data_IF_942505640402
#
_entry.id   IF_942505640402
#
_cell.length_a   1.000
_cell.length_b   1.000
_cell.length_c   1.000
_cell.angle_alpha   90.00
_cell.angle_beta   90.00
_cell.angle_gamma   90.00
#
_symmetry.space_group_name_H-M   'P 1'
#
loop_
_entity.id
_entity.type
_entity.pdbx_description
1 polymer ?
#
# COMPACT_ATOMS: atom_id res chain seq x y z
N UNK A 1 -25.01 23.53 45.70
CA UNK A 1 -23.82 23.30 45.06
C UNK A 1 -23.62 21.65 45.01
N UNK A 2 -23.95 21.13 44.42
CA UNK A 2 -22.70 19.66 44.51
C UNK A 2 -22.28 19.56 43.49
N UNK A 3 -20.92 19.40 43.87
CA UNK A 3 -19.98 19.06 43.16
C UNK A 3 -20.04 17.32 43.13
N UNK A 4 -20.74 16.96 42.06
CA UNK A 4 -20.75 15.30 42.54
C UNK A 4 -19.00 15.19 42.02
N UNK A 5 -18.53 14.49 42.91
CA UNK A 5 -16.97 13.89 42.54
C UNK A 5 -17.40 12.31 41.69
N UNK A 6 -16.99 12.73 40.53
CA UNK A 6 -17.06 11.79 39.61
C UNK A 6 -16.54 10.29 40.58
N UNK A 7 -17.27 9.38 40.68
CA UNK A 7 -17.13 8.39 41.56
C UNK A 7 -15.25 7.30 41.02
N UNK A 8 -15.26 8.11 39.42
CA UNK A 8 -14.22 6.94 38.31
C UNK A 8 -12.91 7.84 38.53
N UNK A 9 -11.65 7.21 39.16
CA UNK A 9 -10.26 8.16 38.51
C UNK A 9 -10.10 7.95 36.82
N UNK A 10 -9.47 8.34 36.44
CA UNK A 10 -9.16 8.27 34.84
C UNK A 10 -8.54 7.29 34.61
N UNK A 11 -7.79 5.92 35.61
CA UNK A 11 -7.51 4.69 35.14
C UNK A 11 -8.63 3.83 35.08
N UNK A 12 -9.71 3.40 35.99
CA UNK A 12 -10.48 3.37 35.81
C UNK A 12 -11.57 3.22 34.82
N UNK A 13 -11.90 4.50 34.47
CA UNK A 13 -12.64 5.25 33.87
C UNK A 13 -11.67 4.54 31.95
N UNK A 14 -10.30 4.34 31.91
CA UNK A 14 -9.63 3.92 30.78
C UNK A 14 -10.27 2.27 30.46
N UNK A 15 -10.29 1.55 32.06
CA UNK A 15 -10.31 -0.17 31.89
C UNK A 15 -11.67 -0.27 31.24
N UNK A 16 -12.55 0.42 32.34
CA UNK A 16 -13.88 0.25 31.90
C UNK A 16 -14.41 0.82 30.37
N UNK A 17 -13.59 1.44 29.87
CA UNK A 17 -13.56 2.00 28.18
C UNK A 17 -13.27 0.67 27.16
N UNK A 18 -11.74 0.27 27.59
CA UNK A 18 -11.66 -0.66 27.03
C UNK A 18 -12.17 -1.87 27.26
N UNK A 19 -12.91 -2.29 28.01
CA UNK A 19 -13.75 -3.54 28.35
C UNK A 19 -15.09 -3.54 27.60
N UNK A 20 -15.78 -2.40 27.57
CA UNK A 20 -16.98 -2.04 27.23
C UNK A 20 -16.80 -1.87 26.07
N UNK A 21 -15.53 -0.96 25.17
CA UNK A 21 -15.62 -0.67 23.41
C UNK A 21 -15.03 -1.80 22.84
N UNK A 22 -15.46 -3.34 22.86
CA UNK A 22 -15.80 -4.31 22.09
C UNK A 22 -17.28 -4.31 22.30
N UNK A 23 -18.23 -3.72 22.91
CA UNK A 23 -19.71 -3.85 22.31
C UNK A 23 -20.90 -2.66 22.35
N UNK A 24 -19.92 -1.31 22.51
CA UNK A 24 -20.03 0.07 22.02
C UNK A 24 -20.88 0.23 20.84
N UNK A 25 -20.18 -0.68 19.68
CA UNK A 25 -21.13 -0.61 18.18
C UNK A 25 -22.86 -0.87 18.74
N UNK A 26 -23.22 -1.43 19.82
CA UNK A 26 -24.54 -1.93 20.15
C UNK A 26 -25.19 -0.36 20.58
N UNK A 27 -24.24 0.33 20.81
CA UNK A 27 -24.72 1.59 21.99
C UNK A 27 -25.58 2.81 21.20
N UNK A 28 -26.79 2.85 21.21
CA UNK A 28 -26.88 4.17 20.10
C UNK A 28 -28.38 4.93 20.75
N UNK A 29 -27.50 5.21 21.49
CA UNK A 29 -27.85 7.09 22.57
C UNK A 29 -28.20 8.03 22.08
N UNK A 30 -28.35 9.35 22.52
CA UNK A 30 -28.19 10.94 22.28
C UNK A 30 -27.15 11.10 22.65
N UNK A 31 -26.31 10.47 23.81
CA UNK A 31 -25.60 11.23 24.29
C UNK A 31 -24.18 9.76 23.78
N UNK A 32 -23.78 9.68 23.03
CA UNK A 32 -22.60 9.14 22.44
C UNK A 32 -21.70 9.68 21.37
N UNK A 33 -20.67 9.99 21.63
CA UNK A 33 -19.99 10.57 20.65
C UNK A 33 -19.44 10.07 19.47
N UNK A 34 -19.13 9.90 17.76
CA UNK A 34 -19.30 9.48 17.11
C UNK A 34 -17.73 8.70 17.19
N UNK A 35 -17.06 7.30 16.69
CA UNK A 35 -16.14 7.36 16.51
C UNK A 35 -15.99 6.29 15.50
N UNK A 36 -14.60 6.38 15.27
CA UNK A 36 -14.74 5.94 13.74
C UNK A 36 -14.71 4.39 13.41
N UNK A 37 -15.33 4.11 12.36
CA UNK A 37 -15.71 2.88 12.30
C UNK A 37 -14.87 1.75 12.04
N UNK A 38 -13.49 2.43 11.55
CA UNK A 38 -12.58 1.61 11.79
C UNK A 38 -11.50 0.69 12.54
N UNK A 39 -12.26 1.15 14.21
CA UNK A 39 -12.25 0.62 15.13
C UNK A 39 -13.10 -0.69 15.59
N UNK A 40 -14.18 -0.31 14.65
CA UNK A 40 -15.23 -1.83 15.20
C UNK A 40 -15.14 -2.77 14.04
N UNK A 41 -14.30 -2.08 13.25
CA UNK A 41 -14.41 -3.79 12.60
C UNK A 41 -12.79 -4.09 12.23
N UNK A 42 -11.88 -3.85 13.01
CA UNK A 42 -10.90 -4.31 13.81
C UNK A 42 -11.15 -5.34 14.73
N UNK A 43 -12.40 -4.91 15.71
CA UNK A 43 -13.16 -5.67 16.90
C UNK A 43 -14.15 -6.91 15.96
N UNK A 44 -14.67 -6.46 14.46
CA UNK A 44 -15.54 -7.43 13.63
C UNK A 44 -14.48 -8.72 13.32
N UNK A 45 -13.57 -8.23 12.81
CA UNK A 45 -12.90 -8.93 11.90
C UNK A 45 -11.84 -9.86 12.48
N UNK A 46 -11.27 -9.02 13.69
CA UNK A 46 -10.10 -9.77 14.86
C UNK A 46 -9.05 -9.70 14.05
N UNK A 47 -8.99 -9.01 13.19
CA UNK A 47 -7.46 -8.48 12.59
C UNK A 47 -6.49 -7.86 13.25
N UNK A 48 -5.00 -7.58 12.90
CA UNK A 48 -4.73 -6.33 14.06
C UNK A 48 -4.68 -5.23 12.44
N UNK A 49 -4.82 -4.12 12.70
CA UNK A 49 -4.18 -2.74 11.74
C UNK A 49 -3.66 -2.69 10.60
N UNK A 50 -2.26 -3.82 11.20
CA UNK A 50 -1.45 -3.60 10.17
C UNK A 50 -1.69 -4.88 9.21
N UNK A 51 -2.26 -6.13 9.30
CA UNK A 51 -2.79 -7.24 8.27
C UNK A 51 -3.28 -6.44 7.90
N UNK A 52 -4.48 -5.95 8.10
CA UNK A 52 -5.35 -4.94 7.34
C UNK A 52 -4.73 -3.88 6.21
N UNK A 53 -4.02 -3.13 6.93
CA UNK A 53 -2.82 -2.67 5.33
C UNK A 53 -2.35 -3.30 4.81
N UNK A 54 -1.94 -4.33 5.63
CA UNK A 54 -0.90 -5.39 4.38
C UNK A 54 -1.33 -5.65 3.73
N UNK A 55 -2.99 -6.74 4.12
CA UNK A 55 -4.34 -7.18 2.91
C UNK A 55 -4.90 -5.55 2.02
N UNK A 56 -4.60 -4.72 2.17
CA UNK A 56 -4.86 -3.49 1.48
C UNK A 56 -3.26 -3.59 0.42
N UNK A 57 -2.79 -3.39 0.82
CA UNK A 57 -1.81 -2.90 0.41
C UNK A 57 -1.15 -3.91 -1.29
N UNK A 58 -0.94 -5.36 -1.01
CA UNK A 58 -1.12 -6.14 -1.72
C UNK A 58 -2.43 -5.91 -2.71
N UNK A 59 -3.73 -5.87 -1.98
CA UNK A 59 -4.59 -6.42 -3.20
C UNK A 59 -4.23 -4.78 -3.68
N UNK A 60 -4.51 -3.72 -3.47
CA UNK A 60 -3.74 -2.41 -4.50
C UNK A 60 -2.69 -2.87 -5.58
N UNK A 61 -1.62 -3.31 -5.26
CA UNK A 61 -0.74 -3.87 -5.99
C UNK A 61 -1.28 -4.45 -7.32
N UNK A 62 -1.97 -5.32 -6.87
CA UNK A 62 -2.64 -6.82 -7.86
C UNK A 62 -3.85 -6.24 -8.40
N UNK A 63 -4.58 -4.78 -8.17
CA UNK A 63 -5.50 -4.25 -8.89
C UNK A 63 -5.16 -3.92 -10.39
N UNK A 64 -6.19 -3.58 -10.88
CA UNK A 64 -6.69 -3.42 -12.44
C UNK A 64 -6.09 -2.28 -12.69
N UNK A 65 -5.79 -1.46 -11.64
CA UNK A 65 -5.97 -0.16 -11.79
C UNK A 65 -3.78 0.68 -11.98
N UNK A 66 -3.50 -0.63 -10.63
CA UNK A 66 -1.77 -0.09 -10.99
C UNK A 66 -1.05 -1.49 -12.16
N UNK A 67 -1.82 -1.79 -12.43
CA UNK A 67 -1.52 -2.75 -14.19
C UNK A 67 -1.65 -1.68 -15.19
N UNK A 68 -3.10 -1.15 -15.34
CA UNK A 68 -3.14 -0.20 -16.44
C UNK A 68 -2.46 0.76 -16.45
N UNK A 69 -2.06 1.30 -14.67
CA UNK A 69 -0.92 2.86 -14.44
C UNK A 69 0.33 2.17 -15.41
N UNK A 70 1.02 1.04 -15.11
CA UNK A 70 2.33 0.53 -15.60
C UNK A 70 2.08 0.16 -16.55
N UNK A 71 1.18 -0.33 -17.62
CA UNK A 71 1.63 -0.93 -18.79
C UNK A 71 0.68 0.22 -19.81
N UNK A 72 -0.28 1.19 -19.44
CA UNK A 72 -1.06 1.60 -20.36
C UNK A 72 -0.39 3.47 -20.10
N UNK A 73 -0.54 4.03 -18.92
CA UNK A 73 -0.43 5.03 -18.37
C UNK A 73 1.16 5.82 -18.81
N UNK A 74 1.69 5.21 -17.86
CA UNK A 74 3.10 5.41 -17.38
C UNK A 74 3.58 5.03 -18.26
N UNK A 75 4.19 4.55 -19.61
CA UNK A 75 4.93 4.62 -21.06
C UNK A 75 4.16 5.75 -22.41
N UNK A 76 3.10 6.32 -22.12
CA UNK A 76 2.38 7.48 -22.17
C UNK A 76 2.93 8.69 -22.03
N UNK A 77 3.23 8.59 -20.19
CA UNK A 77 3.31 9.88 -19.78
C UNK A 77 5.02 10.40 -19.91
N UNK A 78 5.64 9.30 -19.72
CA UNK A 78 7.10 9.29 -19.81
C UNK A 78 7.28 10.04 -21.38
N UNK A 79 6.91 8.94 -22.71
CA UNK A 79 6.87 9.43 -24.22
C UNK A 79 7.09 10.77 -24.07
N UNK A 80 5.69 11.38 -23.56
CA UNK A 80 5.09 12.63 -23.79
C UNK A 80 4.59 13.12 -22.57
N UNK A 81 6.01 13.58 -22.01
CA UNK A 81 5.74 14.00 -20.32
C UNK A 81 5.52 16.05 -20.57
N UNK A 82 4.68 15.90 -19.52
CA UNK A 82 4.25 17.66 -19.81
C UNK A 82 5.90 18.13 -19.46
N UNK A 83 5.50 19.27 -20.16
CA UNK A 83 6.43 20.98 -20.13
C UNK A 83 6.12 21.77 -20.20
N UNK A 84 6.42 23.08 -19.06
CA UNK A 84 6.41 24.13 -19.81
C UNK A 84 7.56 24.98 -20.41
N UNK A 85 7.65 25.90 -20.77
CA UNK A 85 8.71 26.56 -21.11
C UNK A 85 9.09 28.11 -20.22
N UNK A 86 9.96 28.12 -19.80
CA UNK A 86 10.36 28.97 -19.18
C UNK A 86 11.49 29.93 -20.03
N UNK A 87 11.56 31.23 -19.87
CA UNK A 87 12.93 32.35 -19.75
C UNK A 87 13.88 31.83 -19.01
N UNK A 88 15.13 31.91 -19.30
CA UNK A 88 16.59 31.77 -18.19
C UNK A 88 17.20 32.62 -18.48
N UNK A 89 17.46 33.61 -17.84
CA UNK A 89 18.98 34.21 -18.26
C UNK A 89 20.13 33.95 -17.88
N UNK A 90 20.96 33.71 -18.74
CA UNK A 90 22.42 32.96 -18.65
C UNK A 90 23.64 33.77 -18.86
N UNK A 91 24.60 33.64 -18.07
CA UNK A 91 25.98 34.49 -18.40
C UNK A 91 26.37 33.42 -19.09
N UNK A 92 27.39 33.78 -19.97
CA UNK A 92 28.54 32.31 -20.67
C UNK A 92 29.52 33.56 -21.54
N UNK A 93 30.55 32.58 -21.96
CA UNK A 93 31.48 33.46 -22.40
C UNK A 93 32.13 32.98 -23.71
N UNK A 94 31.69 31.79 -23.96
CA UNK A 94 31.84 30.44 -25.46
C UNK A 94 30.59 30.82 -25.97
N UNK A 95 29.25 30.97 -25.53
CA UNK A 95 28.30 30.48 -27.09
C UNK A 95 27.07 31.59 -26.50
N UNK A 96 26.46 32.10 -27.40
CA UNK A 96 25.16 33.02 -26.87
C UNK A 96 24.62 31.91 -27.39
N UNK A 97 23.62 31.84 -26.93
CA UNK A 97 21.91 30.83 -27.91
C UNK A 97 21.10 31.50 -27.19
N UNK A 98 20.40 32.55 -28.05
CA UNK A 98 19.42 33.24 -27.91
C UNK A 98 19.45 34.94 -28.05
N UNK A 99 18.51 35.66 -27.34
CA UNK A 99 18.31 37.18 -27.48
C UNK A 99 19.05 38.00 -26.17
N UNK A 100 20.38 38.58 -26.68
CA UNK A 100 21.30 39.53 -25.79
C UNK A 100 20.78 40.03 -25.06
N UNK A 101 20.54 40.30 -23.62
CA UNK A 101 20.38 41.40 -23.28
C UNK A 101 21.44 42.39 -22.86
N UNK A 102 21.61 43.35 -23.48
CA UNK A 102 22.97 43.97 -24.23
C UNK A 102 22.82 45.60 -22.79
N UNK A 103 22.05 45.07 -21.63
CA UNK A 103 22.01 46.35 -20.96
C UNK A 103 22.01 45.75 -19.90
N UNK A 104 22.06 44.33 -19.78
CA UNK A 104 22.44 43.61 -18.49
C UNK A 104 23.49 42.87 -18.74
N UNK A 105 24.33 42.89 -20.34
CA UNK A 105 25.53 42.47 -20.57
C UNK A 105 26.63 43.54 -20.20
N UNK A 106 26.30 44.75 -20.69
CA UNK A 106 27.19 45.67 -20.37
C UNK A 106 27.71 45.60 -18.78
N UNK A 107 26.15 45.96 -18.14
CA UNK A 107 26.38 46.35 -17.10
C UNK A 107 27.45 45.05 -16.13
N UNK A 108 27.19 43.30 -16.25
CA UNK A 108 28.06 42.72 -15.96
C UNK A 108 29.98 43.23 -16.43
N UNK A 109 29.94 43.54 -17.58
CA UNK A 109 31.20 43.58 -18.17
C UNK A 109 32.02 44.63 -17.09
N UNK A 110 31.08 45.86 -16.75
CA UNK A 110 31.79 46.56 -16.33
C UNK A 110 31.91 46.08 -15.03
N UNK A 111 31.40 45.35 -13.81
CA UNK A 111 31.89 44.68 -13.00
C UNK A 111 33.21 43.71 -13.18
N UNK A 112 33.28 42.88 -14.06
CA UNK A 112 34.10 42.07 -14.40
C UNK A 112 35.21 42.34 -15.31
N UNK A 113 35.42 44.09 -14.92
CA UNK A 113 36.76 44.20 -15.94
C UNK A 113 36.63 44.40 -17.02
N UNK A 114 35.58 44.86 -17.94
CA UNK A 114 35.45 45.01 -19.12
C UNK A 114 35.29 43.85 -20.03
N UNK A 115 35.16 42.52 -19.30
CA UNK A 115 35.53 41.45 -20.14
C UNK A 115 34.68 41.45 -21.44
N UNK A 116 35.03 41.39 -22.61
CA UNK A 116 34.70 41.77 -23.88
C UNK A 116 33.74 40.27 -24.12
N UNK A 117 34.71 39.02 -23.62
CA UNK A 117 33.88 37.71 -24.00
C UNK A 117 32.31 37.47 -23.33
N UNK A 118 32.51 38.35 -22.20
CA UNK A 118 31.11 37.49 -21.29
C UNK A 118 29.75 38.58 -21.71
N UNK A 119 28.70 37.93 -21.97
CA UNK A 119 27.53 37.90 -22.42
C UNK A 119 26.54 37.27 -21.47
N UNK A 120 25.27 38.23 -21.60
CA UNK A 120 24.13 37.77 -20.65
C UNK A 120 23.28 37.93 -21.74
N UNK A 121 22.36 36.30 -22.19
CA UNK A 121 21.54 36.46 -22.78
C UNK A 121 20.17 35.74 -22.31
N UNK A 122 19.35 35.86 -22.70
CA UNK A 122 17.60 34.97 -22.29
C UNK A 122 17.63 33.72 -23.61
N UNK A 123 17.60 32.42 -22.95
CA UNK A 123 17.17 31.04 -23.82
C UNK A 123 15.59 30.61 -22.80
N UNK A 124 14.97 29.86 -23.52
CA UNK A 124 14.14 29.58 -23.78
C UNK A 124 14.51 27.76 -22.84
N UNK A 125 14.37 27.72 -21.47
CA UNK A 125 14.55 26.16 -20.73
C UNK A 125 13.18 25.55 -20.74
N UNK A 126 13.48 24.35 -20.98
CA UNK A 126 11.92 22.92 -20.75
C UNK A 126 12.38 23.33 -19.01
N UNK A 127 10.57 23.20 -18.28
CA UNK A 127 10.90 22.46 -16.70
C UNK A 127 9.71 21.33 -17.04
N UNK A 128 9.79 20.70 -16.31
CA UNK A 128 9.04 19.08 -16.32
C UNK A 128 8.50 19.16 -15.02
N UNK A 129 8.82 20.25 -14.17
CA UNK A 129 8.43 20.05 -12.76
C UNK A 129 7.12 20.78 -11.98
N UNK A 130 6.21 19.75 -12.83
CA UNK A 130 4.69 20.63 -12.79
C UNK A 130 3.90 19.42 -11.98
N UNK A 131 2.67 20.07 -11.69
CA UNK A 131 2.09 19.66 -10.82
C UNK A 131 1.63 18.03 -10.92
N UNK A 132 0.80 17.52 -12.23
CA UNK A 132 0.61 16.61 -12.86
C UNK A 132 2.05 15.40 -12.79
N UNK A 133 3.00 16.36 -13.10
CA UNK A 133 4.31 15.09 -13.22
C UNK A 133 5.07 14.89 -11.69
N UNK A 134 4.75 15.80 -10.88
CA UNK A 134 4.62 15.62 -9.55
C UNK A 134 4.07 14.57 -9.20
N UNK A 135 2.20 14.33 -8.81
CA UNK A 135 1.62 13.26 -8.66
C UNK A 135 1.94 11.65 -9.32
N UNK A 136 2.36 12.17 -10.31
CA UNK A 136 3.17 11.01 -11.66
C UNK A 136 4.19 10.03 -10.93
N UNK A 137 5.25 10.97 -10.49
CA UNK A 137 6.90 10.85 -9.52
C UNK A 137 6.27 10.51 -8.67
N UNK A 138 5.27 10.99 -7.42
CA UNK A 138 5.05 10.36 -6.01
C UNK A 138 4.56 8.74 -6.50
N UNK A 139 3.05 8.94 -7.31
CA UNK A 139 2.64 7.63 -6.93
C UNK A 139 3.48 6.88 -7.73
N UNK A 140 4.40 6.54 -9.05
CA UNK A 140 5.25 5.53 -9.26
C UNK A 140 6.01 5.24 -7.88
N UNK A 141 6.49 6.02 -7.34
CA UNK A 141 7.56 6.24 -5.90
C UNK A 141 6.72 5.06 -5.11
N UNK A 142 5.92 5.50 -4.79
CA UNK A 142 4.70 4.80 -3.56
C UNK A 142 4.76 3.23 -4.32
N UNK A 143 4.22 3.43 -5.52
CA UNK A 143 3.94 1.69 -5.77
C UNK A 143 5.16 0.94 -5.68
N UNK A 144 6.13 1.60 -6.27
CA UNK A 144 7.78 0.77 -6.18
C UNK A 144 8.32 0.63 -4.51
N UNK A 145 8.02 1.44 -3.72
CA UNK A 145 8.27 1.23 -2.66
C UNK A 145 7.38 0.22 -1.58
N UNK A 146 6.45 0.11 -2.02
CA UNK A 146 5.19 -0.80 -1.66
C UNK A 146 5.79 -2.18 -2.20
N UNK A 147 5.53 -1.96 -3.51
CA UNK A 147 5.94 -3.49 -4.14
C UNK A 147 7.48 -4.18 -3.30
N UNK A 148 8.72 -3.58 -3.81
CA UNK A 148 9.95 -3.60 -3.40
C UNK A 148 10.00 -4.14 -1.88
N UNK A 149 8.86 -3.69 -0.81
CA UNK A 149 9.14 -4.14 0.37
C UNK A 149 8.44 -6.32 0.20
N UNK A 150 7.41 -6.32 -0.67
CA UNK A 150 6.89 -7.81 -0.71
C UNK A 150 7.85 -8.38 -1.25
N UNK A 151 8.12 -7.53 -2.77
CA UNK A 151 9.51 -8.69 -3.78
C UNK A 151 10.59 -8.77 -3.19
N UNK A 152 11.22 -8.56 -2.13
CA UNK A 152 12.25 -9.19 -1.35
C UNK A 152 13.40 -9.49 -2.15
N UNK A 153 14.18 -10.68 -2.15
CA UNK A 153 15.02 -10.93 -2.94
C UNK A 153 14.73 -11.38 -4.17
N UNK A 154 13.76 -11.56 -4.62
CA UNK A 154 13.01 -11.76 -6.39
C UNK A 154 13.15 -10.71 -6.98
N UNK A 155 12.85 -9.37 -6.59
CA UNK A 155 13.48 -8.63 -7.57
C UNK A 155 14.86 -8.57 -7.88
N UNK A 156 15.93 -8.80 -7.42
CA UNK A 156 17.26 -9.22 -7.36
C UNK A 156 17.76 -10.15 -8.57
N UNK A 157 16.46 -10.91 -8.64
CA UNK A 157 16.80 -12.33 -9.37
C UNK A 157 16.11 -12.08 -11.09
N UNK A 158 15.23 -11.04 -11.07
CA UNK A 158 14.47 -10.85 -12.16
C UNK A 158 15.30 -10.28 -13.17
N UNK A 159 14.80 -10.82 -14.61
CA UNK A 159 15.90 -10.07 -15.74
C UNK A 159 15.47 -8.76 -15.79
N UNK A 160 15.92 -7.36 -16.36
CA UNK A 160 15.50 -6.13 -16.70
C UNK A 160 14.36 -5.92 -17.80
N UNK A 161 14.33 -7.35 -18.58
CA UNK A 161 12.82 -7.78 -19.01
C UNK A 161 11.72 -8.64 -19.21
N UNK A 162 11.54 -9.04 -17.90
CA UNK A 162 10.73 -9.61 -17.14
C UNK A 162 9.27 -9.15 -17.58
N UNK A 163 8.55 -9.99 -17.93
CA UNK A 163 7.48 -9.25 -18.55
C UNK A 163 6.23 -10.13 -17.78
N UNK A 164 4.87 -10.16 -17.29
CA UNK A 164 4.00 -11.25 -16.85
C UNK A 164 4.12 -12.51 -17.65
N UNK A 165 4.78 -13.66 -17.20
CA UNK A 165 4.45 -15.25 -17.89
C UNK A 165 3.88 -15.88 -16.93
N UNK A 166 3.70 -16.98 -17.73
CA UNK A 166 2.69 -18.00 -16.82
C UNK A 166 2.66 -18.29 -15.68
N UNK A 167 3.65 -17.75 -14.69
CA UNK A 167 3.29 -17.61 -13.60
C UNK A 167 2.30 -17.26 -12.43
N UNK A 168 1.26 -18.31 -12.50
CA UNK A 168 0.47 -17.48 -11.96
C UNK A 168 0.74 -16.88 -10.08
N UNK A 169 2.04 -16.61 -9.72
CA UNK A 169 1.77 -16.69 -7.97
C UNK A 169 1.71 -15.46 -8.24
N UNK A 170 1.15 -14.64 -7.84
CA UNK A 170 1.03 -12.81 -7.20
C UNK A 170 2.47 -12.39 -6.38
N UNK A 171 2.93 -12.96 -6.29
CA UNK A 171 4.28 -12.73 -5.67
C UNK A 171 5.12 -12.38 -6.92
N UNK A 172 5.39 -13.01 -7.58
CA UNK A 172 5.94 -12.68 -9.20
C UNK A 172 5.36 -11.02 -9.90
N UNK A 173 4.36 -11.33 -9.78
CA UNK A 173 3.50 -10.28 -10.48
C UNK A 173 3.82 -9.07 -9.30
N UNK A 174 4.16 -9.10 -8.11
CA UNK A 174 4.45 -7.71 -7.58
C UNK A 174 5.96 -7.67 -7.52
N UNK A 175 6.76 -8.72 -7.90
CA UNK A 175 7.89 -8.36 -8.42
C UNK A 175 8.25 -7.37 -9.79
N UNK A 176 7.26 -7.83 -10.77
CA UNK A 176 7.29 -7.76 -11.77
C UNK A 176 7.31 -6.04 -12.12
N UNK A 177 6.44 -5.73 -11.02
CA UNK A 177 5.59 -4.55 -10.94
C UNK A 177 6.88 -3.27 -10.01
N UNK A 178 7.41 -3.91 -9.24
CA UNK A 178 8.32 -3.29 -8.94
C UNK A 178 10.03 -3.18 -9.95
N UNK A 179 9.49 -3.93 -10.79
CA UNK A 179 10.86 -4.23 -11.71
C UNK A 179 10.58 -2.83 -12.64
N UNK A 180 9.77 -3.06 -12.97
CA UNK A 180 9.22 -2.24 -14.45
C UNK A 180 8.64 -0.34 -13.44
N UNK A 181 8.61 -0.26 -12.58
CA UNK A 181 8.02 1.30 -11.83
C UNK A 181 10.21 1.36 -11.62
N UNK A 182 10.69 1.25 -11.23
CA UNK A 182 12.03 0.96 -10.84
C UNK A 182 12.38 1.52 -12.50
N UNK A 183 12.57 0.86 -13.50
CA UNK A 183 13.05 1.33 -14.65
C UNK A 183 12.62 2.54 -15.02
N UNK A 184 11.13 2.94 -14.85
CA UNK A 184 9.74 4.36 -15.29
C UNK A 184 11.39 5.00 -14.21
N UNK A 185 11.50 5.07 -12.63
CA UNK A 185 12.40 5.88 -11.91
C UNK A 185 13.42 6.30 -12.38
N UNK A 186 14.19 5.50 -12.84
CA UNK A 186 15.52 5.84 -13.83
C UNK A 186 15.47 6.48 -14.68
N UNK A 187 14.29 6.64 -15.41
CA UNK A 187 13.99 7.45 -16.78
C UNK A 187 15.20 9.48 -16.13
N UNK A 188 15.78 9.64 -17.33
CA UNK A 188 16.35 10.68 -17.02
C UNK A 188 15.55 11.93 -16.66
N UNK A 189 15.04 12.09 -17.81
CA UNK A 189 13.60 13.38 -17.38
C UNK A 189 12.68 13.43 -16.43
N UNK A 190 12.30 11.67 -15.73
CA UNK A 190 11.44 11.74 -14.59
C UNK A 190 12.20 12.33 -13.44
N UNK A 191 14.14 11.79 -13.38
CA UNK A 191 14.83 12.50 -12.62
C UNK A 191 15.06 13.81 -12.30
N UNK A 192 14.23 14.72 -12.87
CA UNK A 192 14.45 15.86 -13.42
C UNK A 192 13.38 16.57 -12.88
N UNK A 193 12.14 15.77 -12.17
CA UNK A 193 10.88 15.86 -11.00
C UNK A 193 11.42 16.23 -10.00
N UNK A 194 10.75 17.53 -9.58
CA UNK A 194 11.07 17.62 -8.12
C UNK A 194 9.89 16.48 -6.91
N UNK A 195 11.00 16.77 -5.67
CA UNK A 195 9.70 15.05 -5.31
C UNK A 195 8.85 15.69 -4.22
N UNK A 196 7.94 14.83 -4.36
CA UNK A 196 6.60 15.38 -3.42
C UNK A 196 6.54 13.91 -2.19
N UNK A 197 6.03 14.59 -0.82
CA UNK A 197 6.58 14.01 0.34
C UNK A 197 4.95 13.71 0.55
N UNK A 198 3.73 14.64 0.06
CA UNK A 198 2.80 14.55 0.55
C UNK A 198 1.73 14.51 -0.77
N UNK A 199 0.54 13.83 -0.69
CA UNK A 199 -0.18 14.52 -1.84
C UNK A 199 -1.60 15.14 -1.84
N UNK A 200 -1.70 16.74 -2.10
CA UNK A 200 -2.83 17.46 -1.49
C UNK A 200 -3.95 17.76 -2.70
N UNK A 201 -5.11 17.21 -1.98
CA UNK A 201 -6.64 17.20 -3.16
C UNK A 201 -6.20 18.23 -4.48
N UNK A 202 -5.63 19.46 -3.98
CA UNK A 202 -5.32 20.66 -4.94
C UNK A 202 -4.23 20.06 -6.38
N UNK A 203 -3.70 18.99 -5.46
CA UNK A 203 -2.88 18.80 -6.76
C UNK A 203 -3.62 17.55 -8.07
N UNK A 204 -4.56 16.71 -6.97
CA UNK A 204 -5.35 16.03 -7.60
C UNK A 204 -6.29 16.85 -8.85
N UNK A 205 -6.60 18.01 -8.45
CA UNK A 205 -8.01 18.09 -9.08
C UNK A 205 -6.87 18.68 -10.61
N UNK A 206 -6.26 19.89 -9.70
CA UNK A 206 -5.36 20.36 -11.23
C UNK A 206 -4.86 19.61 -12.10
N UNK A 207 -4.63 18.20 -11.77
CA UNK A 207 -4.35 16.71 -12.47
C UNK A 207 -5.38 16.59 -13.51
N UNK A 208 -6.82 16.52 -12.46
CA UNK A 208 -7.89 15.81 -13.42
C UNK A 208 -8.26 17.20 -14.09
N UNK A 209 -7.85 18.19 -14.40
CA UNK A 209 -8.29 19.63 -15.66
C UNK A 209 -7.12 19.24 -16.48
N UNK A 210 -6.10 18.21 -16.69
CA UNK A 210 -4.81 18.54 -17.48
C UNK A 210 -5.43 18.18 -18.77
N UNK A 211 -4.75 18.75 -19.52
CA UNK A 211 -5.10 18.88 -21.30
C UNK A 211 -5.16 17.52 -21.65
N UNK A 212 -3.80 16.55 -21.46
CA UNK A 212 -3.90 15.05 -21.47
C UNK A 212 -4.38 13.84 -21.12
N UNK A 213 -5.20 13.44 -21.55
CA UNK A 213 -6.11 12.33 -20.88
C UNK A 213 -5.07 11.78 -20.37
N UNK A 214 -4.60 10.77 -20.25
CA UNK A 214 -3.76 10.31 -19.74
C UNK A 214 -3.12 10.37 -17.66
N UNK A 215 -3.17 12.03 -17.48
CA UNK A 215 -3.09 12.68 -17.05
C UNK A 215 -4.20 12.50 -15.59
N UNK A 216 -5.56 12.43 -16.70
CA UNK A 216 -6.71 12.79 -15.70
C UNK A 216 -6.98 11.02 -15.32
N UNK A 217 -6.44 9.92 -16.23
CA UNK A 217 -6.99 8.79 -15.83
C UNK A 217 -5.71 8.81 -14.41
N UNK A 218 -4.90 9.39 -14.56
CA UNK A 218 -3.53 9.10 -13.25
C UNK A 218 -4.24 10.05 -11.74
N UNK A 219 -5.16 11.02 -12.33
CA UNK A 219 -5.86 11.37 -11.09
C UNK A 219 -6.63 10.45 -9.85
N UNK A 220 -7.60 9.85 -11.49
CA UNK A 220 -8.28 8.69 -10.58
C UNK A 220 -7.75 7.74 -10.11
N UNK A 221 -6.18 7.43 -10.56
CA UNK A 221 -5.75 6.03 -9.85
C UNK A 221 -5.31 6.76 -8.34
N UNK A 222 -4.59 7.79 -8.40
CA UNK A 222 -4.46 8.46 -7.21
C UNK A 222 -5.31 8.80 -6.18
N UNK A 223 -6.81 8.92 -6.79
CA UNK A 223 -7.69 9.20 -5.58
C UNK A 223 -8.07 7.80 -5.00
N UNK A 224 -8.03 6.69 -6.06
CA UNK A 224 -8.15 5.19 -5.17
C UNK A 224 -6.61 4.66 -4.59
N UNK A 225 -5.97 4.97 -4.91
CA UNK A 225 -4.26 5.18 -4.08
C UNK A 225 -4.55 5.95 -2.73
N UNK A 226 -5.18 7.00 -2.69
CA UNK A 226 -5.03 7.38 -1.35
C UNK A 226 -6.41 6.89 -0.56
N UNK A 227 -7.69 6.56 -0.98
CA UNK A 227 -8.77 5.71 -0.92
C UNK A 227 -8.50 4.72 0.25
N UNK A 228 -7.50 3.95 -0.44
CA UNK A 228 -7.00 2.41 0.20
C UNK A 228 -6.17 2.83 1.39
N UNK A 229 -4.98 3.89 1.06
CA UNK A 229 -4.39 4.14 2.52
C UNK A 229 -5.10 5.07 3.17
N UNK A 230 -5.80 5.81 3.47
CA UNK A 230 -7.38 6.43 4.34
C UNK A 230 -8.16 5.80 4.77
N UNK A 231 -8.76 4.69 4.31
CA UNK A 231 -10.13 3.88 4.34
C UNK A 231 -9.38 2.41 3.56
N UNK A 232 -8.85 1.78 4.63
CA UNK A 232 -7.99 0.39 4.05
C UNK A 232 -9.54 -0.35 3.95
N UNK A 233 -9.71 -0.38 4.83
CA UNK A 233 -11.55 -1.41 4.90
C UNK A 233 -12.34 -1.13 4.12
N UNK A 234 -12.89 -0.20 3.70
CA UNK A 234 -14.12 0.53 2.70
C UNK A 234 -12.95 0.04 1.82
N UNK A 235 -11.90 -0.12 1.29
CA UNK A 235 -11.51 -0.33 -0.47
C UNK A 235 -11.23 -1.84 -0.07
N UNK A 236 -11.16 -2.36 0.93
CA UNK A 236 -10.93 -3.84 0.70
C UNK A 236 -12.16 -4.85 0.90
N UNK A 237 -13.40 -4.61 1.40
CA UNK A 237 -14.56 -4.50 1.22
C UNK A 237 -15.27 -4.23 -0.07
N UNK A 238 -14.46 -3.39 -1.53
CA UNK A 238 -14.78 -3.27 -2.83
C UNK A 238 -14.34 -4.02 -3.77
N UNK A 239 -13.04 -4.59 -3.36
CA UNK A 239 -11.67 -5.03 -3.97
C UNK A 239 -11.84 -6.61 -3.55
N UNK A 240 -12.27 -6.81 -2.63
CA UNK A 240 -12.89 -8.73 -2.02
C UNK A 240 -13.78 -8.96 -2.68
N UNK A 241 -15.05 -7.94 -3.26
CA UNK A 241 -16.17 -8.69 -4.09
C UNK A 241 -15.95 -9.39 -5.55
N UNK A 242 -14.91 -10.67 -5.50
CA UNK A 242 -14.99 -11.13 -6.81
C UNK A 242 -13.08 -11.71 -7.21
N UNK A 243 -12.43 -11.25 -5.95
CA UNK A 243 -11.01 -11.41 -5.80
C UNK A 243 -10.57 -11.97 -5.13
N UNK A 244 -10.26 -13.24 -4.79
CA UNK A 244 -9.65 -14.28 -3.70
C UNK A 244 -8.34 -14.52 -3.91
N UNK A 245 -7.33 -14.66 -3.22
CA UNK A 245 -6.51 -15.39 -3.25
C UNK A 245 -6.38 -16.71 -3.15
N UNK A 246 -6.52 -17.50 -4.34
CA UNK A 246 -6.59 -18.95 -4.59
C UNK A 246 -4.85 -19.49 -3.79
N UNK A 247 -4.67 -20.63 -3.30
CA UNK A 247 -3.21 -21.41 -3.25
C UNK A 247 -3.34 -22.59 -4.42
N UNK A 248 -2.26 -22.08 -5.51
CA UNK A 248 -2.07 -23.01 -6.35
C UNK A 248 -2.05 -24.70 -6.21
N UNK A 249 -1.63 -25.14 -5.29
CA UNK A 249 -1.43 -26.17 -4.97
C UNK A 249 -2.34 -27.18 -4.12
N UNK A 250 -3.07 -28.19 -4.64
CA UNK A 250 -4.54 -28.67 -4.21
C UNK A 250 -3.85 -29.39 -2.40
N UNK A 251 -2.68 -29.59 -2.35
CA UNK A 251 -2.60 -29.92 -0.92
C UNK A 251 -2.61 -28.94 0.22
N UNK A 252 -1.75 -27.93 -0.50
CA UNK A 252 -2.16 -26.30 0.39
C UNK A 252 -3.45 -25.64 0.73
N UNK A 253 -4.00 -26.18 -0.57
CA UNK A 253 -5.57 -25.73 -0.41
C UNK A 253 -6.23 -26.36 0.75
N UNK A 254 -6.07 -28.21 0.83
CA UNK A 254 -6.33 -29.02 1.97
C UNK A 254 -6.44 -28.48 3.12
N UNK A 255 -4.55 -28.27 3.69
CA UNK A 255 -4.44 -28.36 4.83
C UNK A 255 -4.91 -26.68 5.34
N UNK A 256 -4.84 -25.89 4.54
CA UNK A 256 -6.08 -24.45 4.64
C UNK A 256 -7.61 -24.95 5.20
N UNK A 257 -8.12 -25.60 4.10
CA UNK A 257 -9.47 -26.59 4.54
C UNK A 257 -9.71 -26.76 6.09
N UNK A 258 -8.51 -27.95 6.45
CA UNK A 258 -8.78 -28.27 7.14
C UNK A 258 -8.46 -27.36 8.39
N UNK A 259 -7.61 -26.49 8.15
CA UNK A 259 -7.52 -25.24 9.06
C UNK A 259 -8.73 -24.68 9.85
N UNK A 260 -9.00 -23.93 8.59
CA UNK A 260 -10.30 -23.11 8.86
C UNK A 260 -11.46 -24.46 9.31
N UNK A 261 -11.91 -25.72 9.39
CA UNK A 261 -12.25 -26.65 9.74
C UNK A 261 -12.46 -26.49 11.42
N UNK A 262 -11.27 -26.70 11.64
CA UNK A 262 -10.77 -26.96 12.75
C UNK A 262 -10.91 -25.73 13.73
N UNK A 263 -11.21 -24.34 13.11
CA UNK A 263 -11.56 -23.18 13.87
C UNK A 263 -12.71 -23.44 14.44
N UNK A 264 -13.96 -23.38 13.02
CA UNK A 264 -15.06 -23.04 13.20
C UNK A 264 -15.47 -24.49 13.79
N UNK A 265 -15.08 -25.77 13.85
CA UNK A 265 -15.30 -26.31 15.06
C UNK A 265 -15.17 -26.48 16.30
N UNK A 266 -13.79 -25.79 16.55
CA UNK A 266 -13.94 -24.97 18.41
C UNK A 266 -14.90 -24.22 18.49
N UNK A 267 -15.05 -23.25 17.49
CA UNK A 267 -16.04 -22.08 17.48
C UNK A 267 -17.55 -22.52 17.84
N UNK A 268 -17.94 -23.87 17.20
CA UNK A 268 -19.40 -24.83 17.20
C UNK A 268 -19.21 -25.15 19.04
N UNK A 269 -17.83 -25.85 19.22
CA UNK A 269 -17.99 -26.15 20.71
C UNK A 269 -17.78 -25.15 21.82
N UNK A 270 -18.31 -24.09 21.52
CA UNK A 270 -18.26 -22.89 22.64
C UNK A 270 -16.97 -21.86 22.87
N UNK A 271 -15.86 -22.41 22.02
CA UNK A 271 -14.65 -21.28 22.02
C UNK A 271 -14.79 -20.34 21.55
N UNK A 272 -14.10 -19.20 21.94
CA UNK A 272 -14.64 -17.96 21.68
C UNK A 272 -13.05 -17.02 20.48
N UNK A 273 -12.99 -16.58 19.63
CA UNK A 273 -12.04 -15.93 18.62
C UNK A 273 -11.57 -14.75 19.75
N UNK A 274 -9.97 -14.62 20.32
CA UNK A 274 -9.96 -13.54 20.66
C UNK A 274 -9.18 -12.70 20.22
N UNK A 275 -8.20 -13.29 18.66
CA UNK A 275 -7.97 -12.80 17.79
C UNK A 275 -7.34 -13.58 16.89
N UNK A 276 -7.46 -12.76 15.73
CA UNK A 276 -7.54 -13.42 13.91
C UNK A 276 -5.88 -13.08 13.74
N UNK A 277 -5.51 -14.13 12.92
CA UNK A 277 -3.83 -13.76 12.33
C UNK A 277 -4.06 -14.23 10.68
N UNK A 278 -3.62 -13.50 10.01
CA UNK A 278 -3.67 -13.60 8.92
C UNK A 278 -2.45 -14.54 7.65
N UNK A 279 -2.87 -15.75 7.60
CA UNK A 279 -2.30 -16.91 7.33
C UNK A 279 -1.19 -16.30 6.16
N UNK A 280 -0.01 -16.72 6.46
CA UNK A 280 1.39 -15.87 5.30
C UNK A 280 1.77 -14.19 5.95
N UNK A 281 1.10 -13.62 6.90
CA UNK A 281 0.85 -12.55 7.45
C UNK A 281 2.33 -12.38 8.27
N UNK A 282 2.74 -11.37 9.20
CA UNK A 282 3.57 -11.27 10.26
C UNK A 282 3.57 -11.92 11.43
N UNK A 283 2.38 -12.40 11.21
CA UNK A 283 2.04 -13.51 12.64
C UNK A 283 2.12 -14.48 12.78
N UNK A 284 3.13 -15.50 12.78
CA UNK A 284 2.90 -17.35 12.27
C UNK A 284 1.61 -18.27 13.09
N UNK A 285 0.68 -17.20 13.82
CA UNK A 285 -0.56 -17.86 14.98
C UNK A 285 -2.07 -17.15 13.75
N UNK A 286 -2.32 -18.69 13.46
CA UNK A 286 -3.75 -18.47 12.61
C UNK A 286 -4.70 -17.52 13.70
N UNK A 287 -5.08 -17.97 14.65
CA UNK A 287 -6.44 -17.86 15.09
C UNK A 287 -5.86 -18.04 17.10
N UNK A 288 -6.40 -16.94 17.88
CA UNK A 288 -6.26 -17.34 18.96
C UNK A 288 -7.42 -17.58 19.93
N UNK A 289 -7.71 -18.73 20.38
CA UNK A 289 -9.25 -18.95 20.71
C UNK A 289 -9.35 -19.36 22.69
N UNK A 290 -10.41 -19.15 23.23
CA UNK A 290 -10.27 -18.90 24.56
C UNK A 290 -11.68 -19.90 25.07
N UNK A 291 -11.59 -20.33 26.01
CA UNK A 291 -13.12 -21.16 26.66
C UNK A 291 -12.72 -21.03 27.84
N UNK A 292 -12.77 -20.24 28.98
CA UNK A 292 -12.66 -19.85 30.16
C UNK A 292 -11.23 -19.22 30.23
N UNK A 293 -10.54 -19.88 31.17
CA UNK A 293 -9.00 -19.47 31.01
C UNK A 293 -8.17 -20.77 30.14
N UNK A 294 -8.81 -21.42 29.55
CA UNK A 294 -7.86 -22.14 28.96
C UNK A 294 -7.57 -21.35 27.33
N UNK A 295 -6.23 -20.99 27.16
CA UNK A 295 -6.25 -20.44 25.34
C UNK A 295 -5.37 -21.65 24.52
N UNK A 296 -6.16 -21.65 23.46
CA UNK A 296 -5.79 -22.67 22.38
C UNK A 296 -5.80 -21.53 21.32
N UNK A 297 -3.88 -21.60 20.83
CA UNK A 297 -3.71 -21.38 19.56
C UNK A 297 -3.10 -22.33 18.23
N UNK A 298 -3.84 -21.61 17.15
CA UNK A 298 -3.59 -22.38 15.91
C UNK A 298 -2.55 -22.01 14.97
N UNK A 299 -1.94 -22.45 14.40
CA UNK A 299 -0.69 -22.01 13.40
C UNK A 299 -0.86 -22.81 11.69
N UNK A 300 -0.32 -22.09 11.30
CA UNK A 300 0.08 -22.29 9.98
C UNK A 300 1.19 -22.25 9.58
N UNK A 301 2.29 -23.65 9.30
CA UNK A 301 3.43 -23.06 8.73
C UNK A 301 3.66 -24.33 7.30
N UNK A 302 4.26 -23.78 6.59
CA UNK A 302 4.96 -24.46 5.43
C UNK A 302 6.09 -24.92 5.48
N UNK A 303 6.47 -25.48 6.68
CA UNK A 303 7.42 -27.15 6.59
C UNK A 303 7.57 -27.04 7.76
N UNK A 304 7.44 -28.52 8.13
CA UNK A 304 7.73 -29.10 9.68
C UNK A 304 6.94 -28.89 10.89
N UNK A 305 5.81 -29.10 11.44
CA UNK A 305 5.90 -29.16 13.12
C UNK A 305 6.87 -29.25 14.03
N UNK A 306 7.16 -27.93 14.43
CA UNK A 306 7.82 -27.82 15.57
C UNK A 306 7.13 -27.62 17.01
N UNK A 307 7.12 -28.72 17.66
CA UNK A 307 6.29 -28.72 18.88
C UNK A 307 7.01 -28.01 20.07
N UNK A 308 6.44 -26.87 20.55
CA UNK A 308 7.04 -26.18 21.59
C UNK A 308 5.59 -26.63 22.73
N UNK A 309 5.98 -27.37 23.74
CA UNK A 309 5.07 -27.59 25.12
C UNK A 309 5.00 -26.43 25.97
N UNK A 310 3.67 -25.88 25.99
CA UNK A 310 3.26 -25.64 27.46
C UNK A 310 1.85 -26.03 27.65
N UNK A 311 1.74 -27.13 28.19
CA UNK A 311 0.54 -27.67 29.00
C UNK A 311 -1.19 -27.41 28.47
N UNK A 312 -1.72 -29.12 28.21
CA UNK A 312 -2.99 -29.35 27.83
C UNK A 312 -3.33 -28.53 26.12
N UNK A 313 -2.98 -29.43 25.39
CA UNK A 313 -3.06 -29.06 23.78
C UNK A 313 -3.85 -30.45 23.63
N UNK A 314 -4.88 -30.55 22.96
CA UNK A 314 -5.40 -31.75 22.46
C UNK A 314 -4.34 -31.72 21.03
N UNK A 315 -3.72 -32.92 20.76
CA UNK A 315 -2.78 -33.19 19.63
C UNK A 315 -3.62 -33.62 18.44
N UNK A 316 -3.92 -32.78 16.97
CA UNK A 316 -4.07 -33.74 16.52
C UNK A 316 -3.00 -33.75 15.49
N UNK A 317 -2.29 -34.92 15.55
CA UNK A 317 -1.14 -35.39 14.08
C UNK A 317 -2.03 -36.53 13.48
N UNK A 318 -2.21 -36.13 11.99
CA UNK A 318 -2.85 -37.17 11.07
C UNK A 318 -1.57 -37.30 10.46
N UNK A 319 -0.99 -38.83 10.07
CA UNK A 319 0.03 -39.70 9.33
C UNK A 319 -0.71 -39.75 8.07
N UNK A 320 0.24 -39.76 7.18
CA UNK A 320 -0.40 -39.47 5.66
C UNK A 320 -0.83 -41.08 5.33
N UNK A 321 -1.33 -41.46 5.81
CA UNK A 321 -1.60 -42.84 5.68
C UNK A 321 -3.53 -43.15 5.98
N UNK A 322 -4.02 -42.60 5.98
CA UNK A 322 -5.58 -42.30 6.25
C UNK A 322 -6.30 -41.80 5.25
N UNK A 323 -6.14 -41.37 3.89
CA UNK A 323 -7.15 -40.81 2.97
C UNK A 323 -7.94 -41.73 2.13
N UNK A 324 -8.20 -42.92 2.95
CA UNK A 324 -8.85 -43.81 2.51
C UNK A 324 -10.28 -43.66 2.61
N UNK A 325 -10.75 -42.72 3.87
CA UNK A 325 -12.13 -42.85 4.44
C UNK A 325 -12.85 -41.90 4.62
N UNK A 326 -12.96 -40.88 3.45
CA UNK A 326 -13.69 -40.02 3.42
C UNK A 326 -14.24 -39.58 2.19
N UNK A 327 -14.92 -40.68 1.67
CA UNK A 327 -15.40 -40.67 0.55
C UNK A 327 -16.99 -40.53 0.38
N UNK A 328 -17.02 -40.99 2.13
CA UNK A 328 -18.69 -41.73 2.50
C UNK A 328 -19.38 -40.32 3.00
N UNK A 329 -19.02 -38.56 3.08
CA UNK A 329 -19.73 -37.93 3.48
C UNK A 329 -19.88 -36.56 2.68
N UNK A 330 -19.70 -36.33 1.68
CA UNK A 330 -20.72 -35.81 0.87
C UNK A 330 -21.89 -35.88 0.12
#
# INVERSE_FOLDING_TARGET
MIYESDCWNKSIHNQISQFTSKMLWRFIQNNAKENEAEETVIKLTGLSKKDIRLLADIRLLLSKDIKHLIENIAPKIINRLSKDSINIIVRDRNQVRGKIDWQKTISVRAVAGNDISLFVYTKMSQIYDLPENRLFLFLIKQVFDKARLFAGDLLSNLTWYAEEGTDDRWIKKVAIIASQTSRILRNPFVSKIGIMYEINDRIIEATKHSRHSHYRELAEIAERFIFSQKKPIEFLKKELDGNILEPLNKDTLYEIAVLFKTILASIELGWTEKSIGLIGGSNPTASILTNGDIELRIFFRNYLVQCLKTVNMAKLCWNTDSVKNFEDQI
#
